data_IF_658057092465
#
_entry.id   IF_658057092465
#
_cell.length_a   1.000
_cell.length_b   1.000
_cell.length_c   1.000
_cell.angle_alpha   90.00
_cell.angle_beta   90.00
_cell.angle_gamma   90.00
#
_symmetry.space_group_name_H-M   'P 1'
#
loop_
_entity.id
_entity.type
_entity.pdbx_description
1 polymer ?
#
# COMPACT_ATOMS: atom_id res chain seq x y z
N UNK A 1 -10.95 4.74 20.77
CA UNK A 1 -10.20 5.32 19.03
C UNK A 1 -10.46 4.25 18.19
N UNK A 2 -10.57 5.27 16.77
CA UNK A 2 -10.69 4.62 15.66
C UNK A 2 -9.30 4.74 14.58
N UNK A 3 -8.88 3.40 14.88
CA UNK A 3 -7.46 3.61 14.36
C UNK A 3 -7.67 3.19 12.46
N UNK A 4 -6.44 3.92 11.59
CA UNK A 4 -6.48 3.08 10.26
C UNK A 4 -5.22 2.56 10.15
N UNK A 5 -4.54 1.68 9.69
CA UNK A 5 -3.57 0.75 9.39
C UNK A 5 -3.18 1.38 8.28
N UNK A 6 -2.23 1.99 7.68
CA UNK A 6 -1.64 2.61 6.39
C UNK A 6 -0.90 2.30 6.29
N UNK A 7 -1.03 1.11 4.97
CA UNK A 7 -0.02 -0.29 4.02
C UNK A 7 0.31 0.05 2.80
N UNK A 8 1.35 0.16 1.92
CA UNK A 8 1.16 0.38 0.67
C UNK A 8 2.62 -0.36 0.43
N UNK A 9 2.67 -1.82 -0.01
CA UNK A 9 3.79 -2.30 -0.54
C UNK A 9 3.66 -3.88 -1.06
N UNK A 10 4.53 -4.60 -0.70
CA UNK A 10 4.57 -6.37 -0.59
C UNK A 10 3.67 -6.52 0.37
N UNK A 11 4.44 -8.03 0.24
CA UNK A 11 3.13 -9.11 1.31
C UNK A 11 4.10 -8.68 2.60
N UNK A 12 5.92 -8.56 2.54
CA UNK A 12 5.67 -7.78 4.11
C UNK A 12 5.61 -6.87 4.43
N UNK A 13 5.13 -5.93 3.93
CA UNK A 13 4.83 -4.31 4.06
C UNK A 13 3.55 -4.51 4.85
N UNK A 14 2.86 -5.56 4.06
CA UNK A 14 0.97 -5.83 5.03
C UNK A 14 1.01 -6.69 6.07
N UNK A 15 1.63 -8.25 6.24
CA UNK A 15 1.51 -9.15 6.93
C UNK A 15 2.10 -8.79 8.48
N UNK A 16 2.82 -7.84 8.70
CA UNK A 16 3.44 -7.56 10.32
C UNK A 16 1.60 -6.66 10.48
N UNK A 17 1.17 -6.01 9.88
CA UNK A 17 -0.50 -5.42 10.41
C UNK A 17 -1.27 -6.08 10.76
N UNK A 18 -1.50 -6.98 10.25
CA UNK A 18 -2.76 -8.24 10.60
C UNK A 18 -2.18 -8.41 12.45
N UNK A 19 -1.85 -9.07 12.70
CA UNK A 19 -1.47 -9.32 14.21
C UNK A 19 -1.52 -7.79 15.06
N UNK A 20 -0.86 -7.11 14.59
CA UNK A 20 -1.21 -5.18 15.00
C UNK A 20 -2.44 -4.98 15.08
N UNK A 21 -3.24 -5.23 14.10
CA UNK A 21 -4.50 -4.57 13.85
C UNK A 21 -5.66 -5.66 14.96
N UNK A 22 -5.11 -6.89 14.98
CA UNK A 22 -5.90 -7.86 15.92
C UNK A 22 -5.71 -7.25 17.76
N UNK A 23 -4.55 -7.36 18.26
CA UNK A 23 -4.40 -6.60 19.49
C UNK A 23 -4.59 -5.41 19.81
N UNK A 24 -4.81 -4.41 18.46
CA UNK A 24 -5.72 -3.05 18.79
C UNK A 24 -6.89 -3.17 19.05
N UNK A 25 -7.80 -4.31 17.93
CA UNK A 25 -8.86 -4.62 18.00
C UNK A 25 -9.67 -5.31 19.79
N UNK A 26 -8.60 -6.34 20.05
CA UNK A 26 -9.04 -6.69 21.37
C UNK A 26 -8.80 -5.43 22.28
N UNK A 27 -7.74 -4.82 22.39
CA UNK A 27 -7.56 -3.52 23.16
C UNK A 27 -8.87 -2.62 23.13
N UNK A 28 -10.07 -2.98 22.56
CA UNK A 28 -11.07 -2.05 22.21
C UNK A 28 -11.04 -1.18 21.49
N UNK A 29 -10.63 -1.13 20.75
CA UNK A 29 -10.12 0.00 19.35
C UNK A 29 -10.94 -0.33 18.48
N UNK A 30 -11.35 0.67 17.00
CA UNK A 30 -11.84 0.22 16.18
C UNK A 30 -11.10 0.50 14.80
N UNK A 31 -10.90 -0.55 14.50
CA UNK A 31 -9.56 -0.50 13.51
C UNK A 31 -9.71 -1.28 11.98
N UNK A 32 -9.24 -0.59 11.02
CA UNK A 32 -9.28 -0.62 9.40
C UNK A 32 -7.58 -0.91 9.23
N UNK A 33 -7.61 -2.00 7.91
CA UNK A 33 -6.21 -1.74 7.34
C UNK A 33 -6.56 -1.12 6.21
N UNK A 34 -5.95 -0.27 5.55
CA UNK A 34 -5.97 0.57 4.14
C UNK A 34 -4.71 0.01 3.01
N UNK A 35 -4.80 -1.27 2.28
CA UNK A 35 -3.57 -1.15 1.29
C UNK A 35 -4.10 -1.91 0.57
N UNK A 36 -3.24 -2.47 -0.77
CA UNK A 36 -4.32 -2.70 -1.77
C UNK A 36 -4.94 -4.04 -1.71
N UNK A 37 -6.12 -3.91 -2.96
CA UNK A 37 -7.19 -4.96 -2.89
C UNK A 37 -6.26 -6.28 -3.01
N UNK A 38 -5.27 -6.51 -3.83
CA UNK A 38 -4.79 -8.21 -3.15
C UNK A 38 -4.60 -8.28 -1.96
N UNK A 39 -4.58 -7.95 -0.82
CA UNK A 39 -4.44 -8.45 0.46
C UNK A 39 -6.11 -8.63 1.15
N UNK A 40 -7.29 -7.87 0.75
CA UNK A 40 -8.87 -7.99 1.08
C UNK A 40 -8.76 -9.46 1.56
N UNK A 41 -8.42 -10.26 0.97
CA UNK A 41 -8.71 -11.85 1.70
C UNK A 41 -7.90 -12.17 2.72
N UNK A 42 -6.60 -11.50 3.01
CA UNK A 42 -5.41 -11.79 4.01
C UNK A 42 -6.23 -10.90 5.06
N UNK A 43 -6.50 -10.12 5.28
CA UNK A 43 -7.09 -9.07 5.96
C UNK A 43 -8.50 -9.40 6.79
N UNK A 44 -9.58 -9.60 5.63
CA UNK A 44 -10.84 -10.13 6.26
C UNK A 44 -10.63 -11.48 6.95
N UNK A 45 -9.94 -12.50 6.35
CA UNK A 45 -9.61 -13.64 6.96
C UNK A 45 -9.70 -13.73 8.23
N UNK A 46 -9.02 -12.93 9.13
CA UNK A 46 -8.51 -12.67 10.53
C UNK A 46 -10.10 -11.45 11.30
N UNK A 47 -11.24 -10.97 10.17
CA UNK A 47 -12.35 -10.27 10.96
C UNK A 47 -11.62 -8.87 11.32
N UNK A 48 -10.66 -8.18 10.32
CA UNK A 48 -10.37 -7.01 10.08
C UNK A 48 -10.78 -6.42 9.27
N UNK A 49 -11.15 -4.73 9.32
CA UNK A 49 -12.12 -4.00 8.46
C UNK A 49 -11.03 -3.82 7.62
N UNK A 50 -11.51 -3.46 5.96
CA UNK A 50 -10.17 -3.66 4.84
C UNK A 50 -10.94 -2.52 4.41
N UNK A 51 -10.37 -0.88 4.22
CA UNK A 51 -10.17 -0.19 3.28
C UNK A 51 -9.38 -0.07 1.74
N UNK A 52 -9.60 -0.20 0.70
CA UNK A 52 -9.16 -0.46 -0.65
C UNK A 52 -8.34 1.02 -0.97
N UNK A 53 -6.73 -0.03 -1.37
CA UNK A 53 -6.24 1.55 -2.06
C UNK A 53 -5.90 1.23 -3.16
N UNK A 54 -5.65 2.49 -4.55
CA UNK A 54 -5.56 1.73 -6.13
C UNK A 54 -4.32 1.14 -6.08
N UNK A 55 -3.84 0.39 -7.12
CA UNK A 55 -2.54 -0.31 -7.25
C UNK A 55 -2.89 -2.04 -7.16
N UNK A 56 -1.44 -2.49 -6.88
CA UNK A 56 -1.69 -3.61 -6.63
C UNK A 56 0.11 -4.31 -6.16
N UNK A 57 0.21 -4.89 -5.55
CA UNK A 57 1.49 -5.79 -4.73
C UNK A 57 2.14 -6.00 -5.86
N UNK A 58 1.75 -6.54 -7.09
CA UNK A 58 2.27 -6.27 -8.82
C UNK A 58 3.38 -5.67 -9.38
N UNK A 59 3.34 -4.27 -8.27
CA UNK A 59 4.42 -3.11 -8.97
C UNK A 59 5.76 -3.50 -8.66
N UNK A 60 5.83 -5.05 -8.29
CA UNK A 60 7.32 -5.77 -9.02
C UNK A 60 7.56 -5.61 -10.35
N UNK A 61 6.80 -5.21 -11.04
CA UNK A 61 7.09 -4.76 -12.75
C UNK A 61 8.24 -4.23 -12.50
N UNK A 62 8.35 -3.13 -11.62
CA UNK A 62 9.82 -1.95 -11.55
C UNK A 62 10.76 -2.82 -11.73
N UNK A 63 10.96 -3.91 -11.19
CA UNK A 63 12.55 -4.80 -11.09
C UNK A 63 12.74 -5.39 -12.75
N UNK A 64 11.64 -5.82 -13.13
CA UNK A 64 11.72 -7.01 -13.98
C UNK A 64 11.66 -5.93 -15.64
N UNK A 65 10.47 -4.73 -15.65
CA UNK A 65 11.21 -3.65 -16.34
C UNK A 65 12.43 -2.95 -16.29
N UNK A 66 13.02 -2.92 -14.87
CA UNK A 66 14.77 -1.78 -14.66
C UNK A 66 15.60 -2.76 -15.65
N UNK A 67 15.31 -4.59 -14.96
CA UNK A 67 16.32 -5.63 -15.88
C UNK A 67 16.19 -5.76 -16.94
N UNK A 68 15.09 -5.33 -17.93
CA UNK A 68 14.95 -5.48 -19.24
C UNK A 68 15.35 -4.65 -20.12
N UNK A 69 15.53 -3.20 -19.66
CA UNK A 69 16.22 -1.94 -19.86
C UNK A 69 18.11 -1.34 -19.81
N UNK A 70 18.70 -2.30 -18.81
CA UNK A 70 19.49 -2.06 -18.36
C UNK A 70 20.04 -3.77 -19.68
N UNK A 71 19.45 -4.58 -19.33
CA UNK A 71 20.29 -5.92 -20.66
C UNK A 71 19.92 -5.48 -21.91
N UNK A 72 18.89 -4.21 -22.45
CA UNK A 72 18.87 -3.95 -23.79
C UNK A 72 19.71 -2.52 -23.90
N UNK A 73 21.04 -2.11 -23.05
CA UNK A 73 21.42 -1.11 -23.27
C UNK A 73 20.74 0.47 -23.77
N UNK A 74 19.58 0.41 -22.72
CA UNK A 74 18.85 1.60 -22.72
C UNK A 74 19.13 2.48 -21.77
N UNK A 75 18.97 3.95 -21.86
CA UNK A 75 19.57 4.83 -21.29
C UNK A 75 18.49 4.61 -20.12
N UNK A 76 19.21 4.18 -18.68
CA UNK A 76 18.19 4.14 -17.39
C UNK A 76 17.54 5.38 -17.43
N UNK A 77 17.62 6.69 -16.90
CA UNK A 77 17.61 7.88 -16.79
C UNK A 77 16.37 8.29 -17.31
N UNK A 78 16.25 7.84 -19.01
CA UNK A 78 14.95 8.29 -19.63
C UNK A 78 13.95 6.77 -19.79
N UNK A 79 14.00 5.84 -19.01
CA UNK A 79 13.21 4.63 -18.23
C UNK A 79 12.87 5.04 -17.59
N UNK A 80 13.24 5.55 -16.29
CA UNK A 80 13.03 6.24 -15.20
C UNK A 80 12.25 7.58 -15.36
N UNK A 81 12.20 8.53 -16.04
CA UNK A 81 11.67 9.47 -16.24
C UNK A 81 9.85 9.15 -17.37
N UNK A 82 9.71 8.45 -17.86
CA UNK A 82 8.60 7.53 -18.88
C UNK A 82 8.00 6.96 -17.43
N UNK A 83 8.64 6.29 -16.81
CA UNK A 83 8.43 5.69 -15.76
C UNK A 83 7.36 5.79 -14.78
N UNK A 84 7.96 7.29 -14.88
CA UNK A 84 7.68 8.07 -13.87
C UNK A 84 6.37 8.56 -14.13
N UNK A 85 6.47 9.36 -15.24
CA UNK A 85 4.98 9.76 -15.67
C UNK A 85 4.28 9.07 -16.32
N UNK A 86 4.11 7.63 -16.35
CA UNK A 86 3.29 6.45 -16.43
C UNK A 86 2.81 6.53 -14.98
N UNK A 87 3.66 6.27 -13.64
CA UNK A 87 2.88 5.99 -12.67
C UNK A 87 2.31 7.24 -11.53
N UNK A 88 2.75 8.13 -12.73
CA UNK A 88 1.94 9.87 -11.55
C UNK A 88 0.25 9.84 -11.91
N UNK A 89 -0.56 9.21 -12.18
CA UNK A 89 -1.62 9.06 -11.81
C UNK A 89 -2.18 8.08 -10.99
N UNK A 90 -0.97 6.85 -10.72
CA UNK A 90 -1.99 5.60 -10.26
C UNK A 90 -1.18 6.19 -8.54
N UNK A 91 0.23 7.19 -8.96
CA UNK A 91 0.49 7.55 -7.47
C UNK A 91 -0.69 8.64 -6.83
N UNK A 92 -0.85 9.49 -7.62
CA UNK A 92 -2.26 10.65 -6.97
C UNK A 92 -3.21 10.29 -6.64
N UNK A 93 -3.86 8.88 -7.23
CA UNK A 93 -4.85 8.29 -6.45
C UNK A 93 -4.54 7.36 -5.57
N UNK A 94 -3.48 6.96 -5.63
CA UNK A 94 -2.95 6.02 -4.21
C UNK A 94 -2.85 6.58 -2.45
N UNK A 95 -2.30 7.99 -3.06
CA UNK A 95 -2.69 9.90 -2.38
C UNK A 95 -3.87 9.67 -1.86
N UNK A 96 -4.87 9.94 -2.63
CA UNK A 96 -6.36 10.18 -2.84
C UNK A 96 -6.69 9.09 -2.29
N UNK A 97 -7.01 7.80 -1.76
CA UNK A 97 -7.01 6.80 -1.32
C UNK A 97 -6.58 6.65 0.39
N UNK A 98 -5.57 7.06 0.33
CA UNK A 98 -4.95 7.00 1.75
C UNK A 98 -5.19 7.75 2.16
N UNK A 99 -5.82 9.30 1.96
CA UNK A 99 -6.26 10.51 2.22
C UNK A 99 -7.50 9.97 3.03
N UNK A 100 -8.61 9.31 1.89
CA UNK A 100 -10.12 8.84 2.42
C UNK A 100 -9.98 8.31 3.62
N UNK A 101 -9.26 7.15 3.80
CA UNK A 101 -8.82 5.59 4.43
C UNK A 101 -8.44 6.17 5.85
N UNK A 102 -7.99 7.69 5.86
CA UNK A 102 -7.54 8.34 7.08
C UNK A 102 -8.79 9.43 7.71
N UNK A 103 -9.48 9.70 7.05
CA UNK A 103 -10.89 9.99 7.27
C UNK A 103 -11.37 9.67 8.50
N UNK A 104 -11.51 10.46 9.66
CA UNK A 104 -12.35 10.36 10.73
C UNK A 104 -11.82 9.10 12.01
N UNK A 105 -10.57 9.44 11.53
CA UNK A 105 -9.44 8.60 12.49
C UNK A 105 -8.52 9.53 13.55
N UNK A 106 -8.60 8.81 14.38
CA UNK A 106 -8.05 9.51 15.95
C UNK A 106 -6.81 8.85 15.82
N UNK A 107 -6.17 8.23 15.36
CA UNK A 107 -4.96 7.74 14.86
C UNK A 107 -4.27 7.35 13.14
N UNK A 108 -3.17 7.42 12.94
CA UNK A 108 -2.97 6.45 11.80
C UNK A 108 -1.46 6.15 12.51
N UNK A 109 -1.42 4.58 11.87
CA UNK A 109 -0.07 3.92 12.25
C UNK A 109 0.15 3.57 10.68
N UNK A 110 1.48 4.48 10.26
CA UNK A 110 1.60 4.04 8.51
C UNK A 110 3.17 3.35 8.52
N UNK A 111 3.33 2.56 7.22
CA UNK A 111 4.67 2.16 6.69
C UNK A 111 5.30 3.09 6.15
N UNK A 112 6.64 3.25 6.04
CA UNK A 112 7.10 4.25 5.83
C UNK A 112 7.56 4.36 4.32
N UNK A 113 7.16 3.43 3.35
CA UNK A 113 6.73 3.63 2.04
C UNK A 113 5.61 4.28 1.54
N UNK A 114 5.05 4.61 2.64
CA UNK A 114 3.58 5.88 2.29
C UNK A 114 4.00 7.47 2.22
N UNK A 115 5.26 7.47 1.87
CA UNK A 115 5.70 8.83 1.70
C UNK A 115 6.44 9.19 0.67
#
# INVERSE_FOLDING_TARGET
MHITLLTIGSRGDVQPFVPLGIGLQQAGHQVQIATYVDFQPLINRYGLNFFPISGNAQATMLEEAGKKVLDAGGNPFTFMHRYAALLEPLAKQVLADSWAACQGTDAIIAHGIAF
#
